data_IF_341893838499
#
_entry.id   IF_341893838499
#
_cell.length_a   1.000
_cell.length_b   1.000
_cell.length_c   1.000
_cell.angle_alpha   90.00
_cell.angle_beta   90.00
_cell.angle_gamma   90.00
#
_symmetry.space_group_name_H-M   'P 1'
#
loop_
_entity.id
_entity.type
_entity.pdbx_description
1 polymer ?
#
# COMPACT_ATOMS: atom_id res chain seq x y z
N UNK A 1 12.55 -20.08 2.75
CA UNK A 1 13.18 -18.62 3.70
C UNK A 1 11.85 -17.97 3.64
N UNK A 2 11.40 -17.52 4.49
CA UNK A 2 10.41 -16.32 4.66
C UNK A 2 10.77 -15.09 3.83
N UNK A 3 9.84 -14.56 2.63
CA UNK A 3 10.86 -13.57 2.20
C UNK A 3 10.52 -12.25 2.71
N UNK A 4 11.29 -11.96 3.48
CA UNK A 4 12.00 -10.91 4.84
C UNK A 4 11.72 -9.78 3.61
N UNK A 5 11.88 -9.82 2.00
CA UNK A 5 11.38 -8.44 1.11
C UNK A 5 9.98 -8.53 0.65
N UNK A 6 9.30 -9.22 0.65
CA UNK A 6 7.54 -9.26 0.93
C UNK A 6 7.48 -8.37 2.39
N UNK A 7 8.17 -8.46 3.20
CA UNK A 7 7.43 -7.47 4.23
C UNK A 7 8.02 -6.21 4.69
N UNK A 8 9.00 -6.38 4.22
CA UNK A 8 9.34 -5.06 3.99
C UNK A 8 8.63 -3.99 2.85
N UNK A 9 7.88 -4.61 2.04
CA UNK A 9 7.34 -4.03 0.93
C UNK A 9 5.73 -4.31 1.57
N UNK A 10 5.37 -5.22 2.41
CA UNK A 10 4.04 -4.65 2.89
C UNK A 10 4.12 -3.78 4.24
N UNK A 11 4.77 -3.82 4.77
CA UNK A 11 5.17 -2.23 6.13
C UNK A 11 5.54 -0.94 5.44
N UNK A 12 6.68 -0.92 3.85
CA UNK A 12 6.09 0.39 3.18
C UNK A 12 4.75 0.80 2.56
N UNK A 13 3.98 -0.04 2.42
CA UNK A 13 2.74 0.11 1.93
C UNK A 13 1.80 0.62 3.29
N UNK A 14 1.90 0.27 4.16
CA UNK A 14 1.40 0.19 5.08
C UNK A 14 1.99 2.40 5.70
N UNK A 15 3.07 2.73 5.92
CA UNK A 15 3.72 3.14 6.44
C UNK A 15 3.18 4.87 5.19
N UNK A 16 3.16 4.35 3.90
CA UNK A 16 2.89 5.27 2.69
C UNK A 16 1.27 5.68 2.52
N UNK A 17 0.31 4.58 2.96
CA UNK A 17 -1.15 4.78 2.95
C UNK A 17 -1.63 5.73 4.42
N UNK A 18 -0.29 5.71 5.84
CA UNK A 18 -1.29 6.28 6.70
C UNK A 18 -0.77 7.47 6.47
N UNK A 19 0.74 7.55 5.54
CA UNK A 19 0.89 9.02 5.69
C UNK A 19 0.32 9.79 4.46
N UNK A 20 -0.36 9.16 3.69
CA UNK A 20 -1.43 9.83 2.81
C UNK A 20 -2.25 10.26 3.53
N UNK A 21 -2.79 9.45 4.26
CA UNK A 21 -4.22 9.54 5.05
C UNK A 21 -4.09 10.64 5.51
N UNK A 22 -2.64 11.23 6.30
CA UNK A 22 -2.27 12.12 6.91
C UNK A 22 -2.77 13.47 6.02
N UNK A 23 -2.48 13.43 4.78
CA UNK A 23 -2.52 14.25 3.93
C UNK A 23 -3.86 14.57 2.86
N UNK A 24 -4.29 13.42 2.82
CA UNK A 24 -5.86 13.50 1.96
C UNK A 24 -7.07 12.37 2.36
N UNK A 25 -7.85 11.91 2.51
CA UNK A 25 -9.15 11.63 3.19
C UNK A 25 -8.65 10.16 2.17
N UNK A 26 -8.84 8.87 2.88
CA UNK A 26 -9.34 7.81 2.61
C UNK A 26 -9.82 7.96 1.31
N UNK A 27 -11.14 8.47 0.95
CA UNK A 27 -12.04 8.14 -0.53
C UNK A 27 -11.27 8.93 -1.43
N UNK A 28 -10.73 10.03 -1.27
CA UNK A 28 -9.49 10.47 -2.18
C UNK A 28 -8.18 9.45 -2.70
N UNK A 29 -7.86 8.90 -1.33
CA UNK A 29 -6.66 7.70 -1.89
C UNK A 29 -6.79 6.81 -3.09
N UNK A 30 -6.07 6.56 -3.60
CA UNK A 30 -5.84 6.15 -5.15
C UNK A 30 -4.57 4.42 -4.88
N UNK A 31 -5.20 3.68 -5.51
CA UNK A 31 -3.83 2.52 -5.82
C UNK A 31 -2.84 3.28 -6.21
N UNK A 32 -2.99 4.07 -7.34
CA UNK A 32 -1.91 4.68 -7.98
C UNK A 32 -0.91 5.49 -7.35
N UNK A 33 -1.41 6.28 -6.84
CA UNK A 33 -0.93 7.30 -5.60
C UNK A 33 -0.51 6.50 -4.83
N UNK A 34 -0.59 5.59 -4.01
CA UNK A 34 -0.31 4.48 -2.79
C UNK A 34 1.48 3.75 -3.70
N UNK A 35 1.40 3.73 -4.73
CA UNK A 35 2.08 2.65 -5.42
C UNK A 35 3.05 3.64 -6.29
N UNK A 36 3.03 5.06 -6.72
CA UNK A 36 3.93 6.03 -6.84
C UNK A 36 4.41 6.68 -5.75
N UNK A 37 3.56 7.05 -4.45
CA UNK A 37 4.35 7.04 -3.05
C UNK A 37 5.20 6.12 -2.37
N UNK A 38 4.99 4.92 -2.68
CA UNK A 38 6.10 3.57 -1.99
C UNK A 38 6.91 3.62 -2.87
N UNK A 39 6.83 3.93 -4.15
CA UNK A 39 7.88 3.64 -5.30
C UNK A 39 8.25 2.06 -5.71
N UNK A 40 6.31 1.48 -5.67
CA UNK A 40 6.36 -0.22 -6.00
C UNK A 40 5.96 0.16 -7.44
N UNK A 41 5.73 -1.51 -8.22
CA UNK A 41 5.13 -1.50 -9.13
C UNK A 41 3.33 -2.11 -8.42
N UNK A 42 2.73 -2.01 -9.27
CA UNK A 42 1.28 -1.96 -9.84
C UNK A 42 1.07 -3.43 -9.07
N UNK A 43 1.99 -4.05 -10.01
CA UNK A 43 2.18 -5.46 -9.72
C UNK A 43 2.46 -6.16 -8.40
N UNK A 44 3.46 -5.35 -7.69
CA UNK A 44 4.12 -6.00 -6.76
C UNK A 44 2.70 -5.54 -5.53
N UNK A 45 1.89 -4.49 -5.87
CA UNK A 45 0.75 -3.91 -5.21
C UNK A 45 -0.18 -5.00 -5.05
N UNK A 46 -0.92 -5.59 -5.87
CA UNK A 46 -1.80 -6.64 -6.19
C UNK A 46 -1.59 -8.00 -6.27
N UNK A 47 0.05 -8.05 -5.64
CA UNK A 47 0.22 -9.26 -4.71
C UNK A 47 -0.01 -9.33 -3.52
N UNK A 48 -0.63 -8.10 -2.94
CA UNK A 48 -0.65 -8.08 -1.69
C UNK A 48 -2.19 -7.66 -1.14
N UNK A 49 -2.62 -6.83 -1.72
CA UNK A 49 -3.69 -5.78 -2.06
C UNK A 49 -4.56 -5.82 -3.12
N UNK A 50 -5.88 -5.94 -2.97
CA UNK A 50 -6.85 -5.70 -4.12
C UNK A 50 -6.68 -4.38 -4.77
N UNK A 51 -6.93 -3.66 -3.66
CA UNK A 51 -7.40 -1.91 -4.16
C UNK A 51 -7.05 -1.67 -2.42
N UNK A 52 -7.22 -0.40 -2.02
CA UNK A 52 -7.14 0.41 -1.05
C UNK A 52 -8.35 -0.29 -0.09
N UNK A 53 -9.51 -0.85 -0.21
CA UNK A 53 -10.34 -1.52 0.69
C UNK A 53 -10.01 -2.91 1.32
N UNK A 54 -9.20 -3.72 0.25
CA UNK A 54 -8.87 -4.63 0.75
C UNK A 54 -7.37 -4.73 1.76
N UNK A 55 -6.94 -3.32 1.41
CA UNK A 55 -5.82 -3.40 2.39
C UNK A 55 -6.76 -2.77 3.69
N UNK A 56 -7.56 -1.85 3.87
CA UNK A 56 -8.69 -1.83 4.76
C UNK A 56 -9.15 -3.09 5.45
N UNK A 57 -9.47 -4.00 4.95
CA UNK A 57 -9.86 -4.91 5.31
C UNK A 57 -9.37 -5.99 6.49
N UNK A 58 -7.97 -5.84 6.01
CA UNK A 58 -6.79 -6.46 6.25
C UNK A 58 -6.17 -5.99 7.46
N UNK A 59 -6.58 -4.64 7.84
CA UNK A 59 -5.76 -3.49 8.95
C UNK A 59 -7.04 -3.27 10.03
#
# INVERSE_FOLDING_TARGET
MADLRTEKTLTLIDETIFTLLHELSFERLTVAQICTTAKIGRSTFYQHYLDKYDWLEQK
#
